data_IF_792119777175
#
_entry.id   IF_792119777175
#
_cell.length_a   1.000
_cell.length_b   1.000
_cell.length_c   1.000
_cell.angle_alpha   90.00
_cell.angle_beta   90.00
_cell.angle_gamma   90.00
#
_symmetry.space_group_name_H-M   'P 1'
#
loop_
_entity.id
_entity.type
_entity.pdbx_description
1 polymer ?
#
# COMPACT_ATOMS: atom_id res chain seq x y z
N UNK A 1 3.96 12.64 -4.52
CA UNK A 1 2.96 12.11 -5.55
C UNK A 1 3.67 10.33 -5.77
N UNK A 2 5.05 10.73 -6.05
CA UNK A 2 5.81 9.01 -7.21
C UNK A 2 5.64 7.96 -6.02
N UNK A 3 5.41 8.31 -4.46
CA UNK A 3 5.76 6.85 -3.63
C UNK A 3 4.51 6.51 -3.84
N UNK A 4 2.92 7.32 -3.59
CA UNK A 4 2.01 6.41 -3.46
C UNK A 4 1.68 5.93 -4.76
N UNK A 5 1.97 6.46 -6.42
CA UNK A 5 1.72 5.63 -7.49
C UNK A 5 2.65 4.22 -7.45
N UNK A 6 4.13 4.18 -6.96
CA UNK A 6 4.82 3.06 -7.16
C UNK A 6 4.19 2.16 -5.92
N UNK A 7 3.99 2.10 -4.53
CA UNK A 7 3.65 1.68 -3.14
C UNK A 7 2.61 1.99 -2.70
N UNK A 8 1.63 2.54 -3.27
CA UNK A 8 0.04 2.73 -2.30
C UNK A 8 -0.57 1.39 -2.67
N UNK A 9 -1.69 1.39 -1.61
CA UNK A 9 -2.60 0.68 -1.79
C UNK A 9 -3.22 0.26 -3.09
N UNK A 10 -3.63 1.07 -3.69
CA UNK A 10 -4.40 0.82 -5.53
C UNK A 10 -3.18 -0.02 -5.98
N UNK A 11 -1.98 0.52 -5.78
CA UNK A 11 -0.93 -0.20 -7.08
C UNK A 11 -0.63 -1.68 -6.61
N UNK A 12 -0.92 -1.89 -4.85
CA UNK A 12 -0.42 -3.29 -4.12
C UNK A 12 -1.64 -4.11 -4.85
N UNK A 13 -2.93 -3.50 -4.93
CA UNK A 13 -4.33 -4.04 -5.32
C UNK A 13 -4.51 -4.81 -6.73
N UNK A 14 -3.81 -4.13 -7.28
CA UNK A 14 -4.09 -4.16 -8.79
C UNK A 14 -3.15 -5.63 -9.23
N UNK A 15 -1.96 -6.36 -9.13
CA UNK A 15 -1.32 -7.45 -9.15
C UNK A 15 -1.59 -8.32 -8.12
N UNK A 16 -0.86 -9.54 -8.54
CA UNK A 16 -1.19 -10.69 -7.97
C UNK A 16 -0.91 -11.14 -7.10
N UNK A 17 0.43 -10.53 -7.39
CA UNK A 17 2.04 -10.39 -6.32
C UNK A 17 1.82 -8.94 -5.03
N UNK A 18 1.10 -8.39 -5.27
CA UNK A 18 0.81 -6.80 -4.23
C UNK A 18 -0.39 -7.36 -3.71
N UNK A 19 -1.39 -8.08 -4.10
CA UNK A 19 -2.48 -8.75 -3.05
C UNK A 19 -2.13 -9.82 -2.44
N UNK A 20 -0.50 -10.39 -2.47
CA UNK A 20 -0.04 -11.47 -1.47
C UNK A 20 1.11 -10.53 -0.29
N UNK A 21 1.53 -9.23 -0.96
CA UNK A 21 2.03 -8.30 0.11
C UNK A 21 1.11 -8.04 1.18
N UNK A 22 -0.10 -7.53 0.38
CA UNK A 22 -1.54 -7.15 1.41
C UNK A 22 -1.75 -8.04 2.57
N UNK A 23 -1.83 -9.34 2.08
CA UNK A 23 -2.11 -10.81 2.84
C UNK A 23 -1.31 -10.75 3.98
N UNK A 24 0.27 -11.21 3.45
CA UNK A 24 1.26 -11.04 4.62
C UNK A 24 1.14 -10.00 5.28
N UNK A 25 1.10 -8.74 5.62
CA UNK A 25 1.12 -7.71 6.26
C UNK A 25 -0.28 -7.77 6.99
N UNK A 26 -1.31 -7.83 6.94
CA UNK A 26 -2.64 -8.45 7.40
C UNK A 26 -2.22 -9.52 8.20
N UNK A 27 -1.71 -9.95 7.91
CA UNK A 27 -1.15 -12.02 8.74
C UNK A 27 -0.29 -11.00 10.20
N UNK A 28 0.23 -10.31 9.74
CA UNK A 28 1.20 -10.12 10.93
C UNK A 28 0.85 -8.74 11.70
N UNK A 29 -0.54 -8.13 11.20
CA UNK A 29 -1.09 -7.40 12.23
C UNK A 29 -0.22 -5.97 12.27
N UNK A 30 0.01 -5.34 10.85
CA UNK A 30 0.90 -4.19 10.84
C UNK A 30 -0.07 -3.41 11.20
N UNK A 31 -0.38 -2.23 11.71
CA UNK A 31 -1.06 -1.15 11.71
C UNK A 31 -0.95 -0.29 10.58
N UNK A 32 -0.45 -0.23 9.53
CA UNK A 32 -0.28 0.08 7.78
C UNK A 32 0.49 -1.09 7.11
N UNK A 33 -0.31 -0.91 6.04
CA UNK A 33 -0.45 -1.89 4.41
C UNK A 33 0.62 -1.10 3.84
N UNK A 34 0.78 0.11 3.28
CA UNK A 34 1.22 0.69 2.52
C UNK A 34 2.04 1.83 2.92
N UNK A 35 2.95 2.64 2.11
CA UNK A 35 3.35 3.78 2.99
C UNK A 35 2.40 4.65 2.52
N UNK A 36 2.12 5.42 3.79
CA UNK A 36 1.03 6.24 4.28
C UNK A 36 1.66 7.53 3.21
N UNK A 37 1.25 8.39 2.69
CA UNK A 37 1.49 9.58 1.48
C UNK A 37 0.85 10.43 2.21
N UNK A 38 1.02 11.74 3.24
CA UNK A 38 0.00 12.80 3.57
C UNK A 38 -0.61 13.11 2.23
N UNK A 39 -1.82 13.56 2.12
CA UNK A 39 -2.50 14.22 1.09
C UNK A 39 -2.25 15.62 1.47
N UNK A 40 -1.37 16.56 0.53
CA UNK A 40 -1.32 17.81 0.44
C UNK A 40 -2.75 18.39 0.27
N UNK A 41 -3.48 18.91 1.20
CA UNK A 41 -4.44 19.83 0.88
C UNK A 41 -3.81 20.64 0.31
N UNK A 42 -4.73 20.91 -0.99
CA UNK A 42 -3.92 21.75 -2.22
C UNK A 42 -5.39 22.76 -2.28
#
# INVERSE_FOLDING_TARGET
>A
MRRARKFGFRKRNQTSAGRKVLRNRRRKGRASLTASVPRRFR
#
